data_IF_280277262405
#
_entry.id   IF_280277262405
#
_cell.length_a   1.000
_cell.length_b   1.000
_cell.length_c   1.000
_cell.angle_alpha   90.00
_cell.angle_beta   90.00
_cell.angle_gamma   90.00
#
_symmetry.space_group_name_H-M   'P 1'
#
loop_
_entity.id
_entity.type
_entity.pdbx_description
1 polymer ?
#
# COMPACT_ATOMS: atom_id res chain seq x y z
N UNK A 1 3.86 -15.53 -7.42
CA UNK A 1 5.12 -14.07 -7.44
C UNK A 1 6.68 -14.59 -6.87
N UNK A 2 7.97 -14.22 -7.60
CA UNK A 2 8.70 -13.84 -6.75
C UNK A 2 9.30 -12.47 -5.77
N UNK A 3 9.03 -11.72 -6.20
CA UNK A 3 9.70 -9.87 -6.45
C UNK A 3 7.85 -9.51 -6.58
N UNK A 4 7.69 -8.48 -5.55
CA UNK A 4 7.03 -7.67 -5.40
C UNK A 4 7.27 -6.06 -5.38
N UNK A 5 7.36 -5.67 -6.91
CA UNK A 5 8.05 -4.32 -7.37
C UNK A 5 6.64 -3.13 -7.63
N UNK A 6 5.99 -3.87 -8.03
CA UNK A 6 4.86 -2.73 -8.59
C UNK A 6 3.27 -3.51 -8.68
N UNK A 7 2.58 -2.81 -8.99
CA UNK A 7 1.12 -3.30 -8.41
C UNK A 7 0.60 -3.79 -10.30
N UNK A 8 1.30 -3.26 -11.21
CA UNK A 8 1.50 -3.67 -12.86
C UNK A 8 1.86 -4.88 -13.08
N UNK A 9 2.58 -5.40 -12.31
CA UNK A 9 3.34 -6.40 -11.89
C UNK A 9 2.65 -7.66 -11.69
N UNK A 10 1.26 -7.56 -10.93
CA UNK A 10 0.76 -8.65 -10.19
C UNK A 10 -0.87 -8.66 -11.10
N UNK A 11 -1.06 -9.81 -10.98
CA UNK A 11 -2.18 -10.14 -12.34
C UNK A 11 -3.12 -10.42 -10.90
N UNK A 12 -4.28 -9.90 -11.45
CA UNK A 12 -6.08 -10.13 -10.82
C UNK A 12 -6.10 -10.99 -9.93
N UNK A 13 -6.10 -11.74 -10.31
CA UNK A 13 -6.34 -13.65 -9.84
C UNK A 13 -4.84 -13.80 -8.60
N UNK A 14 -3.70 -12.97 -8.82
CA UNK A 14 -2.88 -13.00 -7.52
C UNK A 14 -3.03 -11.98 -6.23
N UNK A 15 -3.55 -10.58 -6.75
CA UNK A 15 -4.02 -9.74 -6.54
C UNK A 15 -5.32 -10.44 -5.08
N UNK A 16 -6.25 -11.01 -5.78
CA UNK A 16 -7.16 -11.47 -5.04
C UNK A 16 -6.55 -12.97 -3.65
N UNK A 17 -5.75 -13.59 -4.57
CA UNK A 17 -5.54 -14.75 -4.00
C UNK A 17 -4.35 -14.71 -2.91
N UNK A 18 -3.50 -13.18 -2.28
CA UNK A 18 -3.35 -12.27 -1.53
C UNK A 18 -4.10 -11.95 -0.47
N UNK A 19 -5.26 -11.40 -1.30
CA UNK A 19 -6.21 -10.60 0.17
C UNK A 19 -6.80 -12.23 0.67
N UNK A 20 -7.31 -12.78 -0.20
CA UNK A 20 -7.65 -13.92 1.00
C UNK A 20 -6.96 -14.84 1.70
N UNK A 21 -5.64 -15.09 1.09
CA UNK A 21 -4.65 -15.42 2.66
C UNK A 21 -4.04 -14.50 3.45
N UNK A 22 -4.14 -12.84 3.43
CA UNK A 22 -4.25 -12.30 4.45
C UNK A 22 -5.09 -12.39 5.51
N UNK A 23 -6.67 -12.49 5.34
CA UNK A 23 -7.59 -12.30 5.66
C UNK A 23 -7.59 -14.13 6.67
N UNK A 24 -6.81 -14.89 5.63
CA UNK A 24 -6.97 -16.40 7.02
C UNK A 24 -6.08 -16.17 7.59
N UNK A 25 -5.04 -15.55 7.45
CA UNK A 25 -3.61 -15.19 8.34
C UNK A 25 -4.50 -14.07 9.44
N UNK A 26 -5.52 -13.40 9.65
CA UNK A 26 -6.28 -12.53 10.39
C UNK A 26 -7.07 -13.35 11.41
N UNK A 27 -7.59 -14.41 10.14
CA UNK A 27 -8.77 -15.32 11.19
C UNK A 27 -7.63 -16.37 12.17
N UNK A 28 -6.36 -16.43 12.11
CA UNK A 28 -5.63 -17.94 13.12
C UNK A 28 -4.37 -18.26 12.45
N UNK A 29 -4.92 -18.32 10.69
CA UNK A 29 -3.74 -19.00 9.67
C UNK A 29 -2.29 -19.39 10.36
N UNK A 30 -1.85 -20.12 10.30
CA UNK A 30 -0.13 -20.23 10.91
C UNK A 30 0.26 -20.56 9.44
N UNK A 31 1.40 -20.19 9.63
CA UNK A 31 2.64 -20.57 8.25
C UNK A 31 4.23 -19.88 8.99
N UNK A 32 4.71 -20.90 8.98
CA UNK A 32 6.20 -20.73 9.23
C UNK A 32 7.23 -21.83 8.12
N UNK A 33 8.38 -21.24 7.73
CA UNK A 33 9.19 -21.46 6.71
C UNK A 33 9.59 -22.65 7.26
N UNK A 34 10.06 -24.35 6.82
CA UNK A 34 10.37 -25.33 7.02
C UNK A 34 12.05 -25.13 8.30
N UNK A 35 12.48 -24.49 7.28
CA UNK A 35 13.71 -24.10 7.61
C UNK A 35 13.82 -22.64 7.97
N UNK A 36 15.37 -22.66 8.76
CA UNK A 36 15.64 -21.07 9.14
C UNK A 36 15.92 -20.65 8.52
N UNK A 37 14.98 -19.14 8.39
CA UNK A 37 14.54 -18.42 7.47
C UNK A 37 14.92 -16.65 7.65
N UNK A 38 16.18 -16.04 7.04
CA UNK A 38 16.82 -14.81 7.34
C UNK A 38 15.98 -13.61 6.04
N UNK A 39 15.43 -12.49 6.79
CA UNK A 39 15.29 -11.45 5.70
C UNK A 39 15.27 -10.14 6.43
N UNK A 40 15.78 -9.22 5.96
CA UNK A 40 16.58 -8.12 5.86
C UNK A 40 15.16 -6.46 5.28
N UNK A 41 15.50 -5.76 6.24
CA UNK A 41 14.45 -4.47 6.13
C UNK A 41 15.74 -2.92 6.05
N UNK A 42 15.81 -2.98 4.54
CA UNK A 42 16.68 -1.79 3.90
C UNK A 42 15.89 -0.96 3.98
N UNK A 43 15.54 -0.33 5.20
CA UNK A 43 14.76 1.46 4.64
C UNK A 43 15.68 2.64 4.73
N UNK A 44 15.89 2.98 3.59
CA UNK A 44 16.82 4.59 3.22
C UNK A 44 16.52 5.57 3.49
N UNK A 45 14.70 5.81 3.63
CA UNK A 45 13.41 6.32 3.93
C UNK A 45 13.39 6.14 5.32
N UNK A 46 12.90 7.39 5.70
CA UNK A 46 12.10 7.66 6.97
C UNK A 46 10.71 6.44 7.15
N UNK A 47 10.62 5.63 7.70
CA UNK A 47 9.14 4.82 7.63
C UNK A 47 9.43 4.11 8.73
N UNK A 48 8.37 4.52 10.08
CA UNK A 48 7.75 3.78 11.26
C UNK A 48 6.65 2.73 10.77
N UNK A 49 5.99 2.89 10.32
CA UNK A 49 4.48 2.14 9.72
C UNK A 49 5.33 0.83 9.03
N UNK A 50 5.52 0.74 8.03
CA UNK A 50 5.89 0.14 7.20
C UNK A 50 6.80 -0.60 7.69
N UNK A 51 7.92 -0.04 8.09
CA UNK A 51 8.71 -0.87 8.94
C UNK A 51 8.41 -1.93 9.86
N UNK A 52 7.69 -1.17 11.11
CA UNK A 52 7.30 -1.85 12.13
C UNK A 52 6.23 -3.07 11.59
N UNK A 53 5.43 -2.55 10.60
CA UNK A 53 4.86 -3.68 10.40
C UNK A 53 5.15 -4.77 9.66
N UNK A 54 6.26 -4.81 8.76
CA UNK A 54 7.06 -5.52 8.20
C UNK A 54 7.39 -6.73 9.19
N UNK A 55 7.84 -5.70 10.41
CA UNK A 55 9.32 -6.88 11.65
C UNK A 55 7.93 -7.59 12.50
N UNK A 56 7.06 -7.24 12.23
CA UNK A 56 5.78 -7.96 13.14
C UNK A 56 5.73 -8.80 12.24
N UNK A 57 5.40 -8.87 10.97
CA UNK A 57 4.60 -9.88 10.11
C UNK A 57 5.67 -10.78 9.94
N UNK A 58 7.06 -10.72 9.58
CA UNK A 58 8.31 -11.38 9.57
C UNK A 58 8.63 -12.43 11.09
N UNK A 59 8.27 -11.40 12.03
CA UNK A 59 8.19 -12.08 13.53
C UNK A 59 7.05 -13.25 13.37
N UNK A 60 6.16 -12.69 13.43
CA UNK A 60 4.81 -13.97 13.67
C UNK A 60 5.04 -14.79 12.78
N UNK A 61 5.95 -14.88 10.98
CA UNK A 61 5.80 -16.06 10.35
C UNK A 61 6.95 -16.88 10.74
N UNK A 62 7.56 -16.54 12.02
CA UNK A 62 8.80 -17.32 12.49
C UNK A 62 10.44 -17.08 11.68
N UNK A 63 10.39 -15.91 10.76
CA UNK A 63 11.59 -15.62 10.06
C UNK A 63 12.85 -14.82 11.33
N UNK A 64 13.78 -15.02 10.79
CA UNK A 64 15.05 -14.32 11.54
C UNK A 64 15.74 -13.22 11.10
N UNK A 65 14.76 -11.83 11.38
CA UNK A 65 15.21 -10.27 10.77
C UNK A 65 16.24 -9.89 11.06
N UNK A 66 17.28 -9.77 10.44
CA UNK A 66 18.46 -9.14 10.31
C UNK A 66 18.47 -7.69 10.62
N UNK A 67 18.88 -7.55 11.64
CA UNK A 67 19.28 -5.52 11.99
C UNK A 67 19.83 -5.24 11.19
N UNK A 68 19.43 -3.97 10.31
CA UNK A 68 20.32 -3.11 9.65
C UNK A 68 19.69 -1.71 9.52
N UNK A 69 20.73 -1.24 9.85
CA UNK A 69 20.24 0.43 9.59
C UNK A 69 21.59 1.37 9.17
N UNK A 70 20.84 2.08 7.92
CA UNK A 70 21.76 2.83 6.87
C UNK A 70 22.61 3.45 7.28
N UNK A 71 22.32 4.24 8.50
CA UNK A 71 23.30 5.23 9.33
C UNK A 71 24.44 4.62 9.99
N UNK A 72 24.40 3.19 9.98
CA UNK A 72 25.82 2.53 10.83
C UNK A 72 26.41 1.55 10.07
N UNK A 73 25.45 1.10 8.22
CA UNK A 73 26.35 0.67 7.02
C UNK A 73 27.33 0.86 6.81
N UNK A 74 27.29 0.08 5.28
CA UNK A 74 28.91 0.23 4.41
C UNK A 74 28.20 1.36 3.16
N UNK A 75 27.01 1.53 2.84
CA UNK A 75 25.89 2.41 2.57
C UNK A 75 27.23 3.99 2.56
N UNK A 76 27.35 4.27 3.88
CA UNK A 76 27.85 5.46 4.03
C UNK A 76 29.17 5.99 3.71
N UNK A 77 29.86 4.46 3.32
CA UNK A 77 31.62 4.35 2.27
C UNK A 77 31.23 4.29 1.07
N UNK A 78 30.11 4.62 0.71
CA UNK A 78 29.46 4.65 -0.95
C UNK A 78 29.29 3.08 -1.01
N UNK A 79 29.02 2.14 -0.72
CA UNK A 79 28.73 0.84 -0.90
C UNK A 79 27.21 0.90 -2.16
N UNK A 80 27.02 0.44 -2.98
CA UNK A 80 26.17 0.22 -3.77
C UNK A 80 24.89 -0.16 -3.25
N UNK A 81 23.50 0.26 -3.59
CA UNK A 81 22.42 -0.81 -3.64
C UNK A 81 22.65 -2.29 -3.59
N UNK A 82 22.93 -2.01 -4.84
CA UNK A 82 23.13 -3.59 -5.32
C UNK A 82 24.57 -4.68 -4.21
N UNK A 83 25.34 -4.26 -4.45
CA UNK A 83 26.59 -4.80 -3.75
C UNK A 83 25.54 -4.69 -2.66
N UNK A 84 25.51 -3.98 -1.85
CA UNK A 84 24.81 -4.25 0.30
C UNK A 84 23.79 -5.24 -0.32
N UNK A 85 22.87 -5.37 -1.10
CA UNK A 85 21.42 -6.22 -1.68
C UNK A 85 22.51 -7.63 -1.78
N UNK A 86 23.67 -7.99 -2.69
CA UNK A 86 24.81 -9.09 -3.14
C UNK A 86 25.17 -9.80 -1.63
N UNK A 87 25.48 -8.74 -1.21
CA UNK A 87 26.20 -8.98 0.34
C UNK A 87 25.39 -9.84 1.07
N UNK A 88 24.30 -9.29 1.36
CA UNK A 88 23.35 -9.76 2.36
C UNK A 88 22.52 -11.51 1.54
N UNK A 89 22.28 -11.50 0.57
CA UNK A 89 22.06 -12.86 -0.36
C UNK A 89 23.17 -14.00 -0.24
N UNK A 90 24.58 -13.89 -0.24
CA UNK A 90 25.10 -14.33 -0.31
C UNK A 90 25.54 -14.60 1.81
N UNK A 91 24.92 -14.15 2.14
CA UNK A 91 24.94 -14.53 3.88
C UNK A 91 23.99 -15.30 3.86
N UNK A 92 22.41 -15.65 3.32
CA UNK A 92 21.72 -16.55 3.19
C UNK A 92 20.34 -15.89 3.21
N UNK A 93 20.25 -14.33 2.90
CA UNK A 93 19.03 -13.58 3.23
C UNK A 93 18.18 -14.49 1.78
N UNK A 94 16.90 -14.51 2.19
CA UNK A 94 16.17 -15.23 1.48
C UNK A 94 14.99 -14.12 0.91
N UNK A 95 14.87 -12.80 1.62
CA UNK A 95 14.01 -11.72 0.89
C UNK A 95 14.78 -10.43 1.18
N UNK A 96 14.56 -8.95 0.73
CA UNK A 96 14.71 -8.12 0.90
C UNK A 96 13.44 -7.30 1.14
N UNK A 97 12.94 -6.39 1.82
CA UNK A 97 11.67 -5.34 2.11
C UNK A 97 13.23 -4.15 1.80
N UNK A 98 12.72 -3.47 0.97
CA UNK A 98 13.35 -2.15 0.61
C UNK A 98 12.29 -0.84 0.32
N UNK A 99 13.03 0.04 0.84
CA UNK A 99 12.20 1.25 0.66
C UNK A 99 13.38 2.37 0.46
N UNK A 100 13.59 3.06 -0.62
CA UNK A 100 14.27 3.66 -1.34
C UNK A 100 14.05 4.75 -1.95
N UNK A 101 14.79 6.55 -1.82
CA UNK A 101 14.63 7.46 -2.31
C UNK A 101 14.25 7.47 -4.00
N UNK A 102 15.05 6.85 -4.51
CA UNK A 102 15.45 6.33 -6.13
C UNK A 102 13.81 5.92 -6.77
N UNK A 103 13.36 6.34 -7.46
CA UNK A 103 12.20 5.68 -8.31
C UNK A 103 12.59 4.07 -8.98
N UNK A 104 12.05 3.52 -9.37
CA UNK A 104 12.15 2.08 -10.05
C UNK A 104 14.29 1.50 -9.36
N UNK A 105 14.60 1.93 -8.16
CA UNK A 105 15.65 1.25 -7.77
C UNK A 105 16.29 -0.36 -8.10
N UNK A 106 14.74 -0.89 -7.93
CA UNK A 106 14.39 -2.55 -8.38
C UNK A 106 15.27 -2.56 -9.54
N UNK A 107 15.33 -2.23 -10.75
CA UNK A 107 15.33 -2.57 -12.02
C UNK A 107 16.66 -2.81 -11.83
N UNK A 108 17.27 -2.11 -10.50
CA UNK A 108 19.06 -2.24 -10.78
C UNK A 108 19.55 -3.66 -10.16
N UNK A 109 18.30 -4.11 -9.42
CA UNK A 109 18.87 -5.77 -8.61
C UNK A 109 18.03 -7.00 -9.59
N UNK A 110 18.05 -6.67 -10.64
CA UNK A 110 17.06 -7.74 -11.76
C UNK A 110 18.21 -9.32 -11.39
N UNK A 111 19.13 -9.39 -10.76
CA UNK A 111 20.13 -10.56 -10.86
C UNK A 111 20.23 -10.53 -9.62
N UNK A 112 19.33 -10.53 -8.26
CA UNK A 112 19.31 -10.88 -7.14
C UNK A 112 18.32 -11.70 -7.13
N UNK A 113 18.55 -13.10 -6.59
CA UNK A 113 17.75 -13.99 -6.13
C UNK A 113 17.25 -13.67 -4.81
N UNK A 114 17.76 -13.22 -3.95
CA UNK A 114 16.84 -12.99 -3.22
C UNK A 114 15.06 -12.66 -3.26
N UNK A 115 14.20 -12.26 -2.80
CA UNK A 115 13.10 -11.80 -3.03
C UNK A 115 12.95 -10.36 -2.97
N UNK A 116 12.38 -9.55 -3.59
CA UNK A 116 12.28 -8.09 -3.34
C UNK A 116 11.14 -7.51 -3.43
N UNK A 117 11.07 -6.95 -1.98
CA UNK A 117 9.97 -6.72 -1.65
C UNK A 117 9.99 -5.02 -1.42
N UNK A 118 8.83 -4.55 -2.09
CA UNK A 118 9.11 -3.47 -2.82
C UNK A 118 7.84 -2.25 -1.33
N UNK A 119 8.85 -2.05 -0.38
CA UNK A 119 8.35 -0.85 0.77
C UNK A 119 8.13 0.74 0.24
N UNK A 120 8.31 0.42 -0.92
CA UNK A 120 8.71 2.17 -1.23
C UNK A 120 9.71 2.63 -2.27
N UNK A 121 9.31 3.52 -3.70
CA UNK A 121 10.52 3.99 -4.26
C UNK A 121 9.99 5.50 -4.72
N UNK A 122 10.72 6.34 -3.97
CA UNK A 122 10.63 7.52 -4.12
C UNK A 122 9.27 8.07 -4.58
N UNK A 123 8.98 8.60 -5.49
CA UNK A 123 7.60 8.77 -5.65
C UNK A 123 6.66 8.08 -6.54
N UNK A 124 7.37 6.81 -6.86
CA UNK A 124 7.21 6.15 -7.90
C UNK A 124 5.67 5.06 -7.32
N UNK A 125 6.39 3.82 -6.78
CA UNK A 125 5.00 2.74 -6.41
C UNK A 125 5.51 2.34 -5.06
N UNK A 126 4.06 1.59 -4.59
CA UNK A 126 4.31 1.45 -2.69
C UNK A 126 2.84 0.35 -3.01
N UNK A 127 3.61 -0.78 -3.26
CA UNK A 127 2.53 -2.43 -3.73
C UNK A 127 1.69 -2.86 -2.22
N UNK A 128 2.38 -2.73 -1.26
CA UNK A 128 2.12 -3.41 -0.25
C UNK A 128 0.94 -2.34 0.24
N UNK A 129 0.48 -0.70 0.23
CA UNK A 129 0.24 0.10 0.65
C UNK A 129 -1.57 -0.09 -0.29
N UNK A 130 -1.08 -0.52 -1.32
CA UNK A 130 -2.25 -0.62 -2.59
C UNK A 130 -3.04 -2.05 -2.08
N UNK A 131 -2.10 -2.97 -1.99
CA UNK A 131 -2.77 -3.94 -1.37
C UNK A 131 -3.80 -4.19 0.06
N UNK A 132 -3.12 -3.71 1.14
CA UNK A 132 -3.96 -3.54 2.41
C UNK A 132 -5.14 -2.80 2.03
N UNK A 133 -4.96 -1.49 1.19
CA UNK A 133 -6.10 -0.82 0.81
C UNK A 133 -7.21 -1.35 0.27
N UNK A 134 -7.06 -2.77 -0.88
CA UNK A 134 -7.81 -3.33 -1.17
C UNK A 134 -8.16 -4.67 -0.59
N UNK A 135 -7.30 -5.31 0.08
CA UNK A 135 -8.27 -5.76 1.54
C UNK A 135 -9.28 -5.37 2.28
N UNK A 136 -9.23 -3.91 2.56
CA UNK A 136 -10.18 -3.36 3.66
C UNK A 136 -10.78 -3.03 2.57
N UNK A 137 -11.19 -2.71 1.34
CA UNK A 137 -12.18 -2.35 0.68
C UNK A 137 -12.92 -3.72 0.64
N UNK A 138 -12.24 -4.80 0.28
CA UNK A 138 -12.96 -6.40 0.09
C UNK A 138 -13.54 -6.92 1.26
N UNK A 139 -12.90 -6.53 2.63
CA UNK A 139 -13.89 -6.87 3.74
C UNK A 139 -14.71 -6.18 3.83
N UNK A 140 -14.78 -5.17 3.38
CA UNK A 140 -16.29 -4.08 3.42
C UNK A 140 -17.32 -4.43 2.48
N UNK A 141 -17.07 -4.91 1.36
CA UNK A 141 -17.90 -5.18 0.59
C UNK A 141 -17.89 -6.41 -0.49
N UNK A 142 -16.84 -7.35 -0.37
CA UNK A 142 -16.64 -8.50 -0.76
C UNK A 142 -16.58 -8.69 -2.23
N UNK A 143 -16.82 -7.39 -2.83
CA UNK A 143 -16.39 -7.48 -4.42
C UNK A 143 -15.93 -6.00 -4.77
N UNK A 144 -15.25 -5.69 -6.17
CA UNK A 144 -14.68 -4.59 -6.24
C UNK A 144 -15.61 -3.61 -7.61
N UNK A 145 -16.16 -4.80 -8.32
CA UNK A 145 -16.95 -4.49 -9.44
C UNK A 145 -18.45 -3.39 -9.10
N UNK A 146 -18.18 -2.36 -9.97
CA UNK A 146 -19.29 -1.47 -9.81
C UNK A 146 -18.95 -0.21 -8.52
N UNK A 147 -18.27 -0.59 -7.93
CA UNK A 147 -17.98 0.63 -6.52
C UNK A 147 -17.33 1.18 -6.69
N UNK A 148 -17.66 2.45 -6.56
CA UNK A 148 -17.60 3.99 -7.01
C UNK A 148 -16.63 4.45 -5.38
N UNK A 149 -15.61 4.92 -6.25
CA UNK A 149 -14.32 5.35 -4.94
C UNK A 149 -13.58 6.44 -5.30
N UNK A 150 -14.00 7.51 -4.45
CA UNK A 150 -13.50 8.92 -4.83
C UNK A 150 -11.89 8.80 -3.89
N UNK A 151 -10.83 9.35 -4.73
CA UNK A 151 -9.17 9.74 -4.06
C UNK A 151 -9.80 10.91 -4.08
N UNK A 152 -8.94 11.66 -2.91
CA UNK A 152 -9.10 13.37 -2.41
C UNK A 152 -7.48 13.65 -2.28
N UNK A 153 -6.90 14.39 -2.82
CA UNK A 153 -6.22 15.69 -2.27
C UNK A 153 -5.18 15.39 -3.90
N UNK A 154 -3.85 15.74 -2.96
CA UNK A 154 -2.46 16.13 -4.36
C UNK A 154 -2.37 14.39 -5.00
N UNK A 155 -3.03 14.53 -6.20
CA UNK A 155 -3.13 13.19 -7.05
C UNK A 155 -1.82 13.32 -8.12
N UNK A 156 -1.40 14.68 -8.44
CA UNK A 156 0.34 14.54 -9.06
C UNK A 156 1.00 14.12 -8.29
N UNK A 157 0.93 13.99 -6.86
CA UNK A 157 2.23 13.73 -6.16
C UNK A 157 1.89 12.25 -5.76
N UNK A 158 0.97 11.68 -5.68
CA UNK A 158 0.78 11.20 -4.93
C UNK A 158 0.61 9.61 -5.52
N UNK A 159 2.11 8.89 -5.28
CA UNK A 159 2.01 7.32 -5.69
C UNK A 159 0.88 6.35 -5.18
N UNK A 160 0.32 6.44 -3.85
CA UNK A 160 -0.81 5.26 -3.55
C UNK A 160 -1.91 5.89 -4.10
N UNK A 161 -2.55 7.43 -4.72
CA UNK A 161 -3.27 7.85 -5.56
C UNK A 161 -3.12 6.77 -7.38
N UNK A 162 -1.95 6.76 -8.05
CA UNK A 162 -2.11 6.53 -9.08
C UNK A 162 -2.11 4.97 -9.47
N UNK A 163 -0.88 4.46 -7.80
CA UNK A 163 -1.65 2.50 -7.91
C UNK A 163 -2.75 1.91 -7.54
N UNK A 164 -3.42 2.55 -7.29
CA UNK A 164 -4.72 2.30 -6.36
C UNK A 164 -5.82 2.52 -7.18
N UNK A 165 -5.82 3.59 -8.20
CA UNK A 165 -6.51 4.23 -9.00
C UNK A 165 -6.61 2.67 -10.34
N UNK A 166 -5.21 2.78 -10.95
CA UNK A 166 -5.25 1.53 -11.76
C UNK A 166 -5.63 0.13 -11.43
N UNK A 167 -5.16 -0.12 -10.50
CA UNK A 167 -5.51 -1.51 -9.78
C UNK A 167 -7.20 -1.90 -9.31
N UNK A 168 -7.34 -0.66 -8.97
CA UNK A 168 -9.12 -0.79 -8.88
C UNK A 168 -10.19 -0.43 -9.95
N UNK A 169 -9.45 0.35 -10.86
CA UNK A 169 -10.24 0.33 -12.49
C UNK A 169 -10.19 -1.35 -12.85
N UNK A 170 -8.69 -2.36 -12.44
CA UNK A 170 -8.42 -3.15 -13.30
C UNK A 170 -9.27 -4.40 -12.76
N UNK A 171 -9.78 -4.27 -11.36
CA UNK A 171 -10.96 -4.72 -10.49
C UNK A 171 -12.19 -4.42 -10.65
N UNK A 172 -12.86 -3.30 -11.60
CA UNK A 172 -13.88 -3.33 -12.44
C UNK A 172 -14.37 -2.23 -11.55
N UNK A 173 -13.95 -1.46 -10.41
CA UNK A 173 -14.20 -0.49 -9.70
C UNK A 173 -14.37 0.85 -10.33
N UNK A 174 -15.41 2.09 -10.27
CA UNK A 174 -15.17 3.26 -11.03
C UNK A 174 -13.91 4.44 -10.19
N UNK A 175 -12.63 4.74 -10.58
CA UNK A 175 -12.38 5.58 -9.64
C UNK A 175 -12.46 6.93 -10.41
N UNK A 176 -13.18 8.05 -9.16
CA UNK A 176 -12.97 9.22 -9.59
C UNK A 176 -11.66 10.27 -8.91
N UNK A 177 -12.04 11.26 -8.85
CA UNK A 177 -10.56 12.24 -8.21
C UNK A 177 -11.03 13.58 -7.64
N UNK A 178 -10.96 14.38 -6.76
CA UNK A 178 -11.10 15.59 -6.16
C UNK A 178 -9.90 15.98 -5.76
N UNK A 179 -10.01 16.88 -6.45
CA UNK A 179 -8.09 17.89 -6.22
C UNK A 179 -8.31 19.20 -6.12
N UNK A 180 -7.19 20.26 -5.73
CA UNK A 180 -7.20 21.51 -6.06
C UNK A 180 -6.56 21.47 -7.89
N UNK A 181 -7.19 22.42 -8.69
CA UNK A 181 -6.80 22.79 -10.19
C UNK A 181 -4.53 22.06 -10.19
N UNK A 182 -4.40 22.73 -9.50
CA UNK A 182 -2.61 22.83 -9.32
C UNK A 182 -2.30 21.03 -9.06
N UNK A 183 -3.14 20.50 -8.35
CA UNK A 183 -2.67 19.15 -7.90
C UNK A 183 -3.75 17.80 -8.41
N UNK A 184 -3.94 18.53 -9.78
CA UNK A 184 -4.78 17.22 -11.22
C UNK A 184 -3.56 16.66 -11.55
N UNK A 185 -3.49 15.47 -11.83
CA UNK A 185 -2.62 15.24 -13.03
C UNK A 185 -3.71 15.12 -14.24
N UNK A 186 -2.50 15.96 -15.26
CA UNK A 186 -3.24 15.77 -16.51
C UNK A 186 -2.78 14.13 -17.35
N UNK A 187 -2.54 13.61 -16.45
CA UNK A 187 -2.61 12.10 -17.68
C UNK A 187 -3.71 11.44 -17.25
N UNK A 188 -4.56 12.38 -16.41
CA UNK A 188 -6.52 11.37 -16.77
C UNK A 188 -7.15 12.51 -17.22
N UNK A 189 -8.49 11.81 -17.97
CA UNK A 189 -9.27 12.58 -18.26
C UNK A 189 -9.84 13.47 -17.52
N UNK A 190 -10.49 15.19 -17.56
CA UNK A 190 -10.82 15.89 -16.85
C UNK A 190 -12.50 15.31 -16.27
N UNK A 191 -13.04 14.31 -17.27
CA UNK A 191 -14.08 13.72 -16.31
C UNK A 191 -13.77 12.78 -15.06
N UNK A 192 -12.42 12.75 -15.22
CA UNK A 192 -12.59 11.60 -14.08
C UNK A 192 -12.85 12.07 -12.33
N UNK A 193 -12.09 13.65 -12.32
CA UNK A 193 -12.46 14.81 -11.67
C UNK A 193 -14.01 15.17 -11.40
N UNK A 194 -14.21 15.05 -10.68
CA UNK A 194 -15.75 15.35 -10.21
C UNK A 194 -15.28 16.88 -8.64
N UNK A 195 -16.52 16.89 -8.47
CA UNK A 195 -16.78 18.00 -7.14
C UNK A 195 -17.03 17.14 -5.98
N UNK A 196 -16.39 18.17 -4.74
CA UNK A 196 -16.42 17.50 -3.14
C UNK A 196 -17.98 16.72 -3.00
N UNK A 197 -18.87 17.94 -3.20
CA UNK A 197 -20.23 17.18 -3.20
C UNK A 197 -20.85 15.81 -3.83
N UNK A 198 -20.41 15.77 -4.84
CA UNK A 198 -20.63 14.56 -5.69
C UNK A 198 -20.42 13.61 -5.33
N UNK A 199 -18.54 13.95 -5.01
CA UNK A 199 -18.02 12.86 -4.00
C UNK A 199 -18.32 12.00 -2.66
N UNK A 200 -19.75 13.02 -2.17
CA UNK A 200 -19.44 12.58 -1.10
C UNK A 200 -21.11 11.59 -0.80
N UNK A 201 -21.79 12.37 -1.78
CA UNK A 201 -22.95 11.70 -2.15
C UNK A 201 -23.08 10.42 -3.07
N UNK A 202 -22.26 10.14 -3.80
CA UNK A 202 -21.97 8.75 -4.44
C UNK A 202 -21.02 7.85 -4.14
N UNK A 203 -20.07 7.76 -3.97
CA UNK A 203 -18.91 6.92 -3.19
C UNK A 203 -19.31 6.12 -2.20
N UNK A 204 -18.78 5.19 -2.19
CA UNK A 204 -18.84 3.92 -1.52
C UNK A 204 -17.38 3.86 -0.81
N UNK A 205 -16.55 4.30 -1.10
CA UNK A 205 -15.22 4.74 -0.31
C UNK A 205 -14.45 6.23 -0.69
N UNK A 206 -14.58 6.52 0.45
CA UNK A 206 -13.44 7.54 -0.08
C UNK A 206 -12.25 7.69 0.99
N UNK A 207 -11.03 7.82 -0.14
CA UNK A 207 -9.96 7.84 0.00
C UNK A 207 -8.91 9.34 0.18
N UNK A 208 -8.97 9.53 1.51
CA UNK A 208 -8.01 10.87 1.66
C UNK A 208 -6.58 10.79 1.27
N UNK A 209 -6.17 11.86 0.89
CA UNK A 209 -4.29 11.77 0.90
C UNK A 209 -4.19 12.94 1.78
N UNK A 210 -2.83 12.17 2.63
CA UNK A 210 -2.13 13.28 2.96
C UNK A 210 -1.67 14.74 2.54
N UNK A 211 -1.90 16.00 2.59
CA UNK A 211 -1.04 16.85 2.07
C UNK A 211 0.21 17.35 2.64
N UNK A 212 0.92 17.31 1.64
CA UNK A 212 2.57 17.39 1.98
C UNK A 212 2.94 18.60 1.97
N UNK A 213 3.11 19.32 2.90
CA UNK A 213 3.17 21.07 3.23
C UNK A 213 4.73 20.93 2.08
N UNK A 214 5.43 20.25 2.65
CA UNK A 214 6.80 20.02 1.93
C UNK A 214 7.05 20.32 0.80
N UNK A 215 6.22 19.82 -0.17
CA UNK A 215 6.41 19.47 -1.48
C UNK A 215 5.70 20.70 -2.06
N UNK A 216 5.05 21.94 -1.14
CA UNK A 216 4.87 22.89 -1.62
C UNK A 216 5.22 24.31 -1.34
N UNK A 217 6.63 24.18 -1.48
CA UNK A 217 7.82 25.20 -1.31
C UNK A 217 7.18 26.70 -1.86
N UNK A 218 6.20 27.00 -2.92
CA UNK A 218 5.80 28.21 -3.38
C UNK A 218 4.42 27.98 -3.34
N UNK A 219 4.02 28.74 -1.38
CA UNK A 219 3.04 29.97 -1.36
C UNK A 219 2.08 28.93 -0.29
N UNK A 220 2.69 29.91 1.06
CA UNK A 220 1.46 29.85 2.25
C UNK A 220 -0.01 29.96 1.81
N UNK A 221 -0.36 30.62 0.56
CA UNK A 221 -1.80 30.83 0.10
C UNK A 221 -2.09 29.43 -0.38
N UNK A 222 -3.28 28.98 0.59
CA UNK A 222 -4.07 27.47 0.46
C UNK A 222 -4.41 26.52 0.91
N UNK A 223 -3.78 26.80 2.12
CA UNK A 223 -3.55 25.27 2.95
C UNK A 223 -5.08 25.75 4.32
N UNK A 224 -4.84 27.09 4.16
CA UNK A 224 -5.51 28.21 5.43
C UNK A 224 -7.13 27.41 5.23
N UNK A 225 -7.65 27.55 4.07
CA UNK A 225 -9.37 26.93 3.51
C UNK A 225 -9.43 25.62 3.05
N UNK A 226 -8.04 24.84 2.85
CA UNK A 226 -8.29 23.44 2.46
C UNK A 226 -9.18 22.29 3.01
N UNK A 227 -9.38 22.64 4.17
CA UNK A 227 -10.13 21.93 4.91
C UNK A 227 -12.16 22.30 4.78
N UNK A 228 -12.38 23.07 4.66
CA UNK A 228 -13.13 23.99 4.06
C UNK A 228 -13.66 23.72 2.69
N UNK A 229 -12.63 23.09 1.62
CA UNK A 229 -13.16 23.48 0.36
C UNK A 229 -12.86 21.91 -0.27
N UNK A 230 -11.89 21.13 0.32
CA UNK A 230 -11.61 19.74 -0.23
C UNK A 230 -10.97 18.93 1.24
N UNK A 231 -11.10 19.20 2.38
CA UNK A 231 -11.22 18.30 3.50
C UNK A 231 -12.54 17.59 3.61
N UNK A 232 -12.53 16.21 4.57
CA UNK A 232 -13.50 15.49 5.08
C UNK A 232 -14.40 16.30 6.03
N UNK A 233 -15.20 16.91 6.38
CA UNK A 233 -15.54 17.72 7.53
C UNK A 233 -16.64 16.82 7.97
N UNK A 234 -16.95 17.16 9.26
CA UNK A 234 -17.90 16.28 10.10
C UNK A 234 -19.55 16.75 9.22
N UNK A 235 -19.85 17.60 8.35
CA UNK A 235 -20.65 18.10 7.86
C UNK A 235 -21.06 16.78 6.64
N UNK A 236 -19.61 16.99 5.59
CA UNK A 236 -19.54 16.25 4.67
C UNK A 236 -20.07 14.71 5.23
N UNK A 237 -19.16 14.23 6.17
CA UNK A 237 -19.67 12.80 6.84
C UNK A 237 -21.20 12.22 6.92
N UNK A 238 -21.59 13.64 7.38
CA UNK A 238 -23.48 13.44 7.74
C UNK A 238 -23.81 12.78 6.07
N UNK A 239 -23.29 13.39 4.98
CA UNK A 239 -24.10 13.49 3.74
C UNK A 239 -23.50 12.17 2.88
N UNK A 240 -22.30 11.57 3.76
CA UNK A 240 -22.26 10.67 2.95
C UNK A 240 -22.93 9.28 2.65
N UNK A 241 -23.22 8.44 1.48
CA UNK A 241 -23.94 7.41 0.93
C UNK A 241 -24.31 6.60 2.34
N UNK A 242 -25.06 6.08 2.71
CA UNK A 242 -25.43 5.00 3.74
C UNK A 242 -24.30 3.84 3.56
N UNK A 243 -23.50 3.01 4.36
CA UNK A 243 -22.63 1.87 4.31
C UNK A 243 -20.95 2.45 3.61
N UNK A 244 -21.24 3.38 3.01
CA UNK A 244 -19.86 4.42 2.52
C UNK A 244 -18.51 4.23 4.29
N UNK A 245 -17.18 4.14 2.95
CA UNK A 245 -16.46 3.91 4.20
C UNK A 245 -15.26 5.32 4.12
N UNK A 246 -14.64 6.01 4.75
CA UNK A 246 -13.62 6.68 4.96
C UNK A 246 -11.90 6.03 5.34
N UNK A 247 -11.20 5.95 4.36
CA UNK A 247 -9.92 5.25 3.88
C UNK A 247 -8.85 6.30 3.76
N UNK A 248 -7.29 5.89 4.95
CA UNK A 248 -6.38 7.05 4.75
C UNK A 248 -5.00 6.71 4.60
N UNK A 249 -4.20 6.31 3.80
CA UNK A 249 -2.73 5.84 3.90
C UNK A 249 -1.92 6.08 5.27
N UNK A 250 -2.40 6.78 5.32
CA UNK A 250 -1.27 7.31 7.10
C UNK A 250 -0.01 8.11 6.60
N UNK A 251 0.93 9.00 7.30
CA UNK A 251 0.03 9.88 8.48
C UNK A 251 -0.67 10.95 8.11
N UNK A 252 -1.72 11.35 9.28
CA UNK A 252 -3.13 12.08 9.03
C UNK A 252 -2.62 13.17 9.59
N UNK A 253 -2.69 14.46 8.65
CA UNK A 253 -2.80 15.51 9.07
C UNK A 253 -4.58 16.20 9.61
N UNK A 254 -4.39 16.08 10.83
CA UNK A 254 -5.54 16.19 11.38
C UNK A 254 -6.44 17.54 11.11
N UNK A 255 -7.19 18.10 11.33
CA UNK A 255 -7.90 19.24 10.55
C UNK A 255 -7.99 19.69 9.34
N UNK A 256 -6.73 19.31 8.57
CA UNK A 256 -6.65 19.72 7.48
C UNK A 256 -7.02 18.71 6.47
N UNK A 257 -6.59 17.67 5.93
CA UNK A 257 -7.65 16.54 4.69
C UNK A 257 -8.66 15.90 5.67
N UNK A 258 -9.14 16.15 7.03
CA UNK A 258 -10.06 15.33 8.09
C UNK A 258 -10.23 15.91 9.18
N UNK A 259 -11.32 16.24 9.18
CA UNK A 259 -11.43 16.40 10.84
C UNK A 259 -11.33 15.69 11.37
N UNK A 260 -10.54 16.11 13.12
CA UNK A 260 -9.88 15.29 13.69
C UNK A 260 -11.03 14.17 14.38
N UNK A 261 -12.12 14.55 14.71
CA UNK A 261 -13.36 13.80 14.77
C UNK A 261 -13.51 12.16 14.33
N UNK A 262 -13.39 12.56 13.07
CA UNK A 262 -13.33 11.54 11.73
C UNK A 262 -12.73 10.55 11.55
N UNK A 263 -11.41 10.45 12.19
CA UNK A 263 -10.34 9.61 11.97
C UNK A 263 -10.92 8.39 12.47
N UNK A 264 -11.87 8.25 13.60
CA UNK A 264 -12.23 7.40 14.44
C UNK A 264 -13.82 7.24 14.88
N UNK A 265 -14.44 7.63 13.52
CA UNK A 265 -15.71 7.61 13.63
C UNK A 265 -16.01 6.32 12.84
N UNK A 266 -17.21 5.92 13.48
CA UNK A 266 -18.17 4.14 12.71
C UNK A 266 -17.36 3.87 11.09
N UNK A 267 -17.51 4.77 10.50
CA UNK A 267 -16.94 4.55 9.49
C UNK A 267 -15.62 4.75 8.74
N UNK A 268 -14.63 5.04 9.35
CA UNK A 268 -13.44 5.21 9.38
C UNK A 268 -13.09 3.31 9.53
N UNK A 269 -12.14 3.47 8.06
CA UNK A 269 -10.98 2.11 7.98
C UNK A 269 -9.79 2.39 8.58
N UNK A 270 -9.28 3.88 8.73
CA UNK A 270 -7.87 3.93 8.66
C UNK A 270 -7.16 3.03 9.40
N UNK A 271 -7.63 2.93 10.85
CA UNK A 271 -6.79 2.15 11.47
C UNK A 271 -6.72 0.46 11.27
N UNK A 272 -8.14 -0.15 10.78
CA UNK A 272 -7.98 -0.93 10.32
C UNK A 272 -7.05 -1.52 9.21
N UNK A 273 -6.75 -0.25 8.32
CA UNK A 273 -5.95 -0.32 7.22
C UNK A 273 -4.35 -0.49 7.96
N UNK A 274 -4.23 -0.56 8.97
CA UNK A 274 -2.98 -0.58 9.44
C UNK A 274 -2.68 -2.35 10.32
N UNK A 275 -4.19 -2.57 10.41
CA UNK A 275 -3.86 -3.65 11.00
C UNK A 275 -3.60 -4.59 9.48
N UNK A 276 -4.92 -4.46 9.08
CA UNK A 276 -4.69 -5.58 7.30
C UNK A 276 -3.49 -5.16 6.63
N UNK A 277 -2.41 -4.12 6.88
CA UNK A 277 -1.15 -3.86 6.81
C UNK A 277 -0.10 -4.83 7.16
N UNK A 278 -0.56 -5.25 7.97
CA UNK A 278 0.30 -6.63 9.06
C UNK A 278 0.05 -8.16 7.99
N UNK A 279 -1.13 -7.81 8.22
CA UNK A 279 -1.27 -10.03 7.51
C UNK A 279 -1.33 -9.72 6.28
N UNK A 280 -1.45 -8.23 5.61
CA UNK A 280 -1.47 -8.42 4.15
C UNK A 280 0.56 -8.83 3.44
N UNK A 281 1.42 -8.00 4.68
CA UNK A 281 2.69 -8.08 4.52
C UNK A 281 3.32 -9.72 5.00
N UNK A 282 2.25 -10.64 5.44
CA UNK A 282 2.48 -11.82 5.89
C UNK A 282 2.48 -12.59 4.77
N UNK A 283 1.05 -12.15 4.15
CA UNK A 283 0.90 -12.81 2.50
C UNK A 283 1.76 -12.56 1.50
N UNK A 284 2.35 -11.48 1.21
CA UNK A 284 3.17 -11.00 0.54
C UNK A 284 4.73 -11.87 0.92
N UNK A 285 5.09 -11.96 2.04
CA UNK A 285 6.43 -12.79 2.30
C UNK A 285 5.96 -14.19 2.61
N UNK A 286 4.99 -15.16 2.58
CA UNK A 286 5.03 -16.02 2.16
C UNK A 286 5.50 -16.23 0.78
N UNK A 287 3.98 -15.70 -0.09
CA UNK A 287 3.97 -16.17 -1.51
C UNK A 287 5.48 -15.76 -2.27
N UNK A 288 6.55 -14.79 -1.65
CA UNK A 288 7.99 -14.79 -1.88
C UNK A 288 8.88 -15.36 -1.29
N UNK A 289 8.72 -16.20 -0.64
CA UNK A 289 9.31 -17.19 0.19
C UNK A 289 9.21 -18.51 -0.44
N UNK A 290 8.10 -18.85 -0.70
CA UNK A 290 7.78 -20.25 -1.37
C UNK A 290 7.87 -20.33 -2.84
N UNK A 291 7.86 -19.49 -2.80
CA UNK A 291 8.38 -19.31 -4.93
C UNK A 291 9.74 -19.69 -4.91
N UNK A 292 10.45 -19.20 -3.86
CA UNK A 292 11.98 -19.28 -3.89
C UNK A 292 12.69 -20.79 -3.64
N UNK A 293 11.60 -21.36 -2.61
CA UNK A 293 12.36 -22.61 -2.12
C UNK A 293 11.81 -23.92 -3.37
N UNK A 294 11.77 -23.78 -4.50
CA UNK A 294 11.72 -24.85 -5.39
C UNK A 294 10.20 -25.77 -5.03
N UNK A 295 8.83 -25.49 -4.18
CA UNK A 295 8.26 -26.48 -3.45
C UNK A 295 7.20 -27.18 -5.26
N UNK A 296 7.62 -28.04 -5.41
CA UNK A 296 7.12 -29.25 -5.88
C UNK A 296 5.61 -29.17 -4.89
N UNK A 297 4.54 -28.88 -5.05
CA UNK A 297 2.94 -29.67 -4.67
C UNK A 297 2.39 -28.41 -3.49
N UNK A 298 1.33 -27.73 -4.71
CA UNK A 298 -0.30 -28.15 -4.36
C UNK A 298 -0.71 -26.57 -5.14
N UNK A 299 -0.69 -26.62 -6.07
CA UNK A 299 -1.50 -25.66 -7.38
C UNK A 299 -3.11 -26.24 -7.58
N UNK A 300 -3.54 -26.67 -6.52
CA UNK A 300 -4.89 -27.76 -6.71
C UNK A 300 -5.51 -26.62 -6.22
N UNK A 301 -5.62 -25.50 -5.24
CA UNK A 301 -7.08 -25.11 -4.29
C UNK A 301 -7.83 -24.22 -5.40
N UNK A 302 -7.21 -23.66 -6.94
CA UNK A 302 -8.13 -22.90 -7.04
C UNK A 302 -9.51 -23.58 -8.27
N UNK A 303 -9.59 -24.68 -8.37
CA UNK A 303 -10.36 -25.05 -9.13
C UNK A 303 -11.84 -25.40 -8.15
N UNK A 304 -12.20 -25.13 -6.93
CA UNK A 304 -13.87 -25.26 -6.27
C UNK A 304 -14.78 -23.89 -6.06
N UNK A 305 -14.28 -23.22 -7.09
CA UNK A 305 -15.19 -21.69 -6.40
C UNK A 305 -16.00 -21.55 -8.30
N UNK A 306 -15.97 -22.46 -8.98
CA UNK A 306 -16.80 -22.59 -10.21
C UNK A 306 -18.19 -24.00 -9.53
N UNK A 307 -19.27 -23.33 -9.66
CA UNK A 307 -20.56 -24.02 -9.33
C UNK A 307 -20.83 -24.45 -7.93
N UNK A 308 -21.54 -23.34 -7.58
CA UNK A 308 -22.61 -22.89 -6.77
C UNK A 308 -23.95 -22.06 -7.39
#
# INVERSE_FOLDING_TARGET
MRHLRTMSDVANEEIMALIVEAIEFQQGKQWTPEKQTFVANLFYESSTRTKCSFEVAERRLGLQVLPFEVSTSSVNKGESLYDTAKTLESLGVSALVIRHPEEEYFNQLHTIDAAIINGGDGCGNHPTQSLLDLMTIYQEFEHFEDLKITIIGDIRHSRVARSNAEVLERLGATVRFVAPDEWKDNSYPKEAYITMDDAIQTSDVVMLLRIQHERHHSGKAGLDDYHEQYGMTIQREKEMKPNSIIMHPAPINRGVEIASELVECERSRIFKQMENGLYMRMAVLKRALTNNEGGKEHDNIIKEWEMA
#
